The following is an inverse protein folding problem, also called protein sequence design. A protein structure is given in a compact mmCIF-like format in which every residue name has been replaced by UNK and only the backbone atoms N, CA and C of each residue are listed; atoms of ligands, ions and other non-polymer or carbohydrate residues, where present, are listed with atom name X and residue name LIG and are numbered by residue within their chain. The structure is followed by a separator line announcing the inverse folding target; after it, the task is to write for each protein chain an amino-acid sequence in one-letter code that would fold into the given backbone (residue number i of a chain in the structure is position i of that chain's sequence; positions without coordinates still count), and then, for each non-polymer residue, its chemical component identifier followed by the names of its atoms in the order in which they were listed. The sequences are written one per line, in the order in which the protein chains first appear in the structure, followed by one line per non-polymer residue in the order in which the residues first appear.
data_IF_733995521504
#
_entry.id   IF_733995521504
#
_cell.length_a   1.000
_cell.length_b   1.000
_cell.length_c   1.000
_cell.angle_alpha   90.00
_cell.angle_beta   90.00
_cell.angle_gamma   90.00
#
_symmetry.space_group_name_H-M   'P 1'
#
loop_
_entity.id
_entity.type
_entity.pdbx_description
1 polymer ?
#
# COMPACT_ATOMS: atom_id res chain seq x y z
N UNK A 1 -1.44 23.40 1.96
CA UNK A 1 -0.81 23.32 1.10
C UNK A 1 1.01 23.52 1.92
N UNK A 2 1.29 22.22 2.52
CA UNK A 2 2.30 21.89 3.60
C UNK A 2 3.58 21.70 2.91
N UNK A 3 4.45 22.99 3.16
CA UNK A 3 5.87 22.66 2.57
C UNK A 3 6.62 21.88 3.82
N UNK A 4 6.19 20.51 3.21
CA UNK A 4 7.33 19.40 4.64
C UNK A 4 8.97 19.64 3.88
N UNK A 5 9.62 19.25 4.77
CA UNK A 5 11.26 19.82 4.87
C UNK A 5 12.07 18.42 3.94
N UNK A 6 12.34 18.94 2.35
CA UNK A 6 13.68 18.39 2.32
C UNK A 6 14.66 18.34 2.86
N UNK A 7 15.34 17.22 2.84
CA UNK A 7 16.96 17.13 3.21
C UNK A 7 17.79 17.95 1.75
N UNK A 8 18.83 18.72 2.54
CA UNK A 8 19.54 19.12 1.84
C UNK A 8 20.49 18.82 0.79
N UNK A 9 20.01 19.58 -1.05
CA UNK A 9 21.18 19.75 -1.29
C UNK A 9 20.64 20.71 -1.85
N UNK A 10 21.10 22.58 -1.24
CA UNK A 10 20.41 23.33 -1.45
C UNK A 10 21.07 24.15 -2.84
N UNK A 11 22.25 23.47 -3.66
CA UNK A 11 23.13 23.76 -4.59
C UNK A 11 22.25 23.58 -6.21
N UNK A 12 21.72 22.35 -5.75
CA UNK A 12 21.34 21.69 -7.41
C UNK A 12 19.69 22.37 -7.00
N UNK A 13 19.09 22.90 -6.34
CA UNK A 13 17.49 23.09 -5.96
C UNK A 13 17.79 25.06 -6.34
N UNK A 14 18.95 25.53 -5.87
CA UNK A 14 19.29 26.92 -6.34
C UNK A 14 19.78 27.19 -7.93
N UNK A 15 20.23 26.09 -8.22
CA UNK A 15 21.02 26.23 -9.80
C UNK A 15 19.40 25.45 -10.91
N UNK A 16 18.69 25.09 -10.33
CA UNK A 16 17.23 24.49 -11.59
C UNK A 16 16.56 25.65 -11.11
N UNK A 17 16.11 26.08 -10.50
CA UNK A 17 15.12 27.59 -10.45
C UNK A 17 16.36 28.91 -11.23
N UNK A 18 17.53 28.88 -11.15
CA UNK A 18 18.28 29.35 -12.38
C UNK A 18 17.70 29.18 -13.79
N UNK A 19 17.93 28.06 -13.95
CA UNK A 19 17.83 27.41 -15.55
C UNK A 19 16.42 27.72 -15.85
N UNK A 20 15.91 27.37 -14.86
CA UNK A 20 13.77 27.98 -15.31
C UNK A 20 13.41 29.08 -15.62
N UNK A 21 14.30 30.25 -14.84
CA UNK A 21 14.11 31.93 -14.54
C UNK A 21 14.51 32.18 -15.90
N UNK A 22 15.84 31.74 -16.73
CA UNK A 22 16.52 31.55 -17.76
C UNK A 22 15.64 31.33 -19.36
N UNK A 23 14.60 30.42 -19.17
CA UNK A 23 14.09 29.80 -19.77
C UNK A 23 15.01 28.36 -20.11
N UNK A 24 16.03 28.39 -20.13
CA UNK A 24 17.17 27.08 -20.26
C UNK A 24 16.18 25.44 -19.25
N UNK A 25 15.18 24.97 -20.50
CA UNK A 25 14.52 24.13 -19.62
C UNK A 25 15.48 22.53 -20.07
N UNK A 26 16.54 22.56 -20.90
CA UNK A 26 17.47 21.62 -20.89
C UNK A 26 18.49 21.32 -19.80
N UNK A 27 18.68 22.31 -20.09
CA UNK A 27 19.65 23.07 -18.40
C UNK A 27 18.91 22.36 -17.07
N UNK A 28 17.84 22.81 -16.89
CA UNK A 28 17.05 22.25 -16.04
C UNK A 28 16.79 21.12 -15.65
N UNK A 29 16.40 20.23 -16.67
CA UNK A 29 16.70 18.56 -17.08
C UNK A 29 18.05 17.82 -16.18
N UNK A 30 18.70 18.61 -17.08
CA UNK A 30 20.64 17.97 -16.89
C UNK A 30 20.90 17.63 -15.21
N UNK A 31 20.56 19.52 -14.89
CA UNK A 31 20.85 19.60 -13.05
C UNK A 31 19.69 18.40 -12.70
N UNK A 32 18.39 18.02 -12.81
CA UNK A 32 18.12 17.50 -12.32
C UNK A 32 18.10 15.59 -12.89
N UNK A 33 18.85 15.75 -13.47
CA UNK A 33 19.47 14.17 -13.79
C UNK A 33 20.57 13.93 -12.75
N UNK A 34 21.52 15.03 -12.54
CA UNK A 34 22.60 14.79 -11.56
C UNK A 34 22.12 14.74 -10.06
N UNK A 35 21.04 14.93 -9.74
CA UNK A 35 20.71 15.44 -8.17
C UNK A 35 19.75 14.11 -8.28
N UNK A 36 19.42 13.60 -9.41
CA UNK A 36 18.74 12.02 -9.35
C UNK A 36 20.15 11.16 -8.84
N UNK A 37 21.14 11.55 -9.83
CA UNK A 37 22.14 10.31 -9.62
C UNK A 37 23.00 10.04 -8.21
N UNK A 38 23.04 11.63 -7.36
CA UNK A 38 23.54 12.05 -6.29
C UNK A 38 22.41 11.70 -5.09
N UNK A 39 21.15 11.20 -5.05
CA UNK A 39 20.50 10.84 -4.16
C UNK A 39 20.49 9.24 -4.28
N UNK A 40 20.77 8.98 -2.86
CA UNK A 40 20.38 7.06 -2.69
C UNK A 40 18.73 7.50 -2.42
N UNK A 41 18.28 7.39 -1.60
CA UNK A 41 16.63 7.52 -0.96
C UNK A 41 15.73 7.24 -2.74
N UNK A 42 15.12 5.62 -3.09
CA UNK A 42 14.88 5.95 -4.23
C UNK A 42 13.27 6.73 -4.18
N UNK A 43 12.83 6.79 -2.87
CA UNK A 43 11.48 7.94 -2.97
C UNK A 43 11.71 9.27 -3.20
N UNK A 44 12.69 10.14 -2.81
CA UNK A 44 13.63 10.91 -3.20
C UNK A 44 13.89 10.86 -4.50
N UNK A 45 14.52 10.12 -4.90
CA UNK A 45 14.66 9.70 -6.47
C UNK A 45 13.45 9.77 -7.49
N UNK A 46 12.01 9.38 -6.83
CA UNK A 46 11.47 9.40 -7.52
C UNK A 46 10.58 10.77 -8.00
N UNK A 47 10.40 11.35 -6.87
CA UNK A 47 10.46 12.72 -6.68
C UNK A 47 11.37 14.12 -7.59
N UNK A 48 12.12 13.67 -7.81
CA UNK A 48 13.13 14.14 -8.35
C UNK A 48 12.60 14.34 -10.00
N UNK A 49 12.45 12.48 -9.99
CA UNK A 49 12.35 12.10 -11.61
C UNK A 49 11.30 13.21 -12.25
N UNK A 50 9.84 12.98 -10.99
CA UNK A 50 8.91 13.57 -11.56
C UNK A 50 8.86 15.22 -11.76
N UNK A 51 9.18 16.13 -11.35
CA UNK A 51 9.95 17.59 -11.28
C UNK A 51 10.64 17.47 -12.80
N UNK A 52 11.61 15.99 -12.89
CA UNK A 52 12.00 16.61 -14.22
C UNK A 52 11.56 16.00 -15.08
N UNK A 53 10.38 15.30 -15.48
CA UNK A 53 9.18 15.08 -16.39
C UNK A 53 8.58 15.93 -16.27
N UNK A 54 8.10 16.98 -15.47
CA UNK A 54 7.67 18.22 -15.13
C UNK A 54 8.11 18.96 -16.33
N UNK A 55 9.43 19.05 -16.44
CA UNK A 55 10.25 20.38 -17.48
C UNK A 55 10.18 19.45 -18.68
N UNK A 56 10.54 18.47 -18.42
CA UNK A 56 10.61 17.67 -19.57
C UNK A 56 9.54 17.58 -20.72
N UNK A 57 8.36 17.68 -19.96
CA UNK A 57 7.09 17.65 -21.12
C UNK A 57 6.59 18.70 -21.67
N UNK A 58 7.91 19.89 -21.24
CA UNK A 58 7.52 21.44 -22.61
C UNK A 58 8.29 20.97 -23.86
N UNK A 59 8.82 20.50 -23.70
CA UNK A 59 9.62 19.80 -24.80
C UNK A 59 9.67 18.67 -25.77
N UNK A 60 9.41 17.28 -24.82
CA UNK A 60 9.30 16.11 -25.56
C UNK A 60 8.71 15.19 -24.34
N UNK A 61 7.07 15.86 -24.61
CA UNK A 61 5.86 14.76 -24.12
C UNK A 61 6.24 13.59 -23.88
N UNK A 62 6.44 12.25 -24.40
CA UNK A 62 7.04 11.19 -24.86
C UNK A 62 7.83 10.66 -24.04
N UNK A 63 9.30 11.64 -23.68
CA UNK A 63 10.59 11.29 -22.87
C UNK A 63 9.71 11.50 -21.47
N UNK A 64 8.57 12.92 -21.23
CA UNK A 64 8.45 13.12 -19.76
C UNK A 64 7.79 12.22 -19.68
N UNK A 65 6.32 11.57 -20.33
CA UNK A 65 6.01 10.14 -20.16
C UNK A 65 6.39 8.72 -19.39
N UNK A 66 7.83 8.26 -20.19
CA UNK A 66 8.88 7.54 -19.64
C UNK A 66 9.75 7.75 -18.39
N UNK A 67 9.85 8.93 -18.42
CA UNK A 67 10.66 9.62 -16.70
C UNK A 67 9.51 9.57 -15.93
N UNK A 68 8.52 9.99 -16.48
CA UNK A 68 7.42 9.62 -14.92
C UNK A 68 6.94 8.19 -14.69
N UNK A 69 6.72 7.40 -15.94
CA UNK A 69 7.28 5.96 -15.66
C UNK A 69 8.05 5.42 -14.46
N UNK A 70 9.41 5.84 -15.08
CA UNK A 70 11.11 5.58 -13.64
C UNK A 70 10.03 6.15 -12.85
N UNK A 71 9.99 7.53 -12.41
CA UNK A 71 9.56 8.37 -11.09
C UNK A 71 8.93 7.03 -10.94
N UNK A 72 7.60 7.02 -11.36
CA UNK A 72 6.49 6.55 -10.32
C UNK A 72 6.81 4.97 -10.04
N UNK A 73 7.52 4.15 -10.83
CA UNK A 73 8.37 2.85 -9.82
C UNK A 73 9.80 3.10 -8.74
N UNK A 74 9.82 4.11 -8.65
CA UNK A 74 10.70 4.77 -7.31
C UNK A 74 10.00 4.94 -6.52
N UNK A 75 8.81 5.86 -6.78
CA UNK A 75 8.01 6.46 -5.65
C UNK A 75 6.54 6.37 -6.49
N UNK A 76 5.78 5.39 -6.01
CA UNK A 76 4.56 5.43 -5.32
C UNK A 76 3.75 6.52 -5.31
N UNK A 77 3.88 7.77 -4.96
CA UNK A 77 3.41 8.78 -4.51
C UNK A 77 3.36 10.02 -5.45
N UNK A 78 4.41 9.64 -6.58
CA UNK A 78 4.42 10.70 -8.06
C UNK A 78 2.96 10.62 -8.69
N UNK A 79 2.97 11.52 -9.98
CA UNK A 79 1.92 11.70 -10.90
C UNK A 79 1.51 10.28 -11.67
N UNK A 80 0.84 9.84 -11.99
CA UNK A 80 0.98 8.14 -12.68
C UNK A 80 1.24 9.08 -14.52
N UNK A 81 1.86 8.69 -14.75
CA UNK A 81 1.61 8.70 -16.45
C UNK A 81 0.65 8.20 -17.43
N UNK A 82 0.58 8.85 -18.51
CA UNK A 82 -0.40 8.92 -19.44
C UNK A 82 -0.73 7.32 -19.96
N UNK A 83 0.51 7.19 -20.16
CA UNK A 83 0.74 5.44 -20.99
C UNK A 83 0.68 4.57 -19.83
N UNK A 84 -0.72 3.80 -19.92
CA UNK A 84 -0.88 2.90 -18.85
C UNK A 84 0.19 2.05 -18.34
N UNK A 85 0.25 1.76 -16.84
CA UNK A 85 1.28 1.46 -16.27
C UNK A 85 1.25 -0.40 -16.62
N UNK A 86 1.81 -1.45 -16.97
CA UNK A 86 1.11 -2.68 -17.27
C UNK A 86 1.71 -3.15 -15.57
N UNK A 87 -0.06 -3.71 -15.15
CA UNK A 87 0.30 -4.15 -14.05
C UNK A 87 1.13 -5.31 -13.87
N UNK A 88 1.88 -5.52 -12.78
CA UNK A 88 2.67 -6.36 -12.28
C UNK A 88 2.37 -7.57 -11.30
N UNK A 89 1.89 -8.87 -11.28
CA UNK A 89 1.53 -9.71 -10.36
C UNK A 89 2.76 -9.47 -9.04
N UNK A 90 1.71 -10.11 -7.82
CA UNK A 90 2.32 -9.84 -6.80
C UNK A 90 2.62 -11.48 -6.78
N UNK A 91 3.49 -11.88 -5.86
CA UNK A 91 2.89 -13.66 -5.24
C UNK A 91 3.67 -13.76 -4.07
N UNK A 92 3.43 -14.19 -2.84
CA UNK A 92 3.69 -14.28 -1.58
C UNK A 92 5.56 -15.01 -1.74
N UNK A 93 6.20 -14.72 -0.48
CA UNK A 93 7.42 -15.66 -0.37
C UNK A 93 6.76 -16.61 0.53
N UNK A 94 7.81 -17.90 -0.20
CA UNK A 94 7.05 -19.25 0.56
C UNK A 94 7.83 -19.07 2.42
N UNK A 95 8.28 -18.25 2.92
CA UNK A 95 8.18 -18.37 4.37
C UNK A 95 7.99 -16.70 4.58
N UNK A 96 6.58 -16.75 5.38
CA UNK A 96 6.23 -15.54 5.58
C UNK A 96 6.90 -15.67 6.64
N UNK A 97 7.15 -15.37 7.65
CA UNK A 97 8.22 -15.13 9.34
C UNK A 97 9.60 -14.79 8.38
N UNK A 98 10.37 -15.10 7.41
CA UNK A 98 11.35 -14.73 6.78
C UNK A 98 11.23 -13.39 5.88
N UNK A 99 9.87 -13.28 5.36
CA UNK A 99 9.90 -12.17 4.71
C UNK A 99 9.28 -11.02 5.91
N UNK A 100 8.81 -11.44 6.80
CA UNK A 100 8.53 -10.33 7.45
C UNK A 100 9.78 -9.69 8.21
N UNK A 101 10.42 -10.75 8.46
CA UNK A 101 12.10 -10.16 9.38
C UNK A 101 12.70 -9.48 8.26
N UNK A 102 12.93 -10.03 7.02
CA UNK A 102 13.67 -9.07 6.02
C UNK A 102 12.86 -7.65 5.69
N UNK A 103 11.69 -7.53 6.04
CA UNK A 103 10.81 -6.16 5.60
C UNK A 103 10.96 -5.69 7.48
N UNK A 104 11.20 -6.48 8.16
CA UNK A 104 11.31 -5.06 9.70
C UNK A 104 12.27 -4.71 9.72
N UNK A 105 13.42 -5.56 9.71
CA UNK A 105 15.02 -5.74 9.43
C UNK A 105 15.60 -4.22 8.82
N UNK A 106 14.70 -4.54 7.42
CA UNK A 106 15.14 -3.10 6.01
C UNK A 106 14.34 -1.53 6.97
N UNK A 107 13.14 -1.84 7.55
CA UNK A 107 12.68 -0.64 8.22
C UNK A 107 12.83 0.32 9.45
N UNK A 108 12.91 -0.93 10.07
CA UNK A 108 13.35 -0.46 11.60
C UNK A 108 14.76 -0.59 12.14
N UNK A 109 15.88 -1.11 11.59
CA UNK A 109 17.08 -1.77 11.99
C UNK A 109 17.26 -2.48 13.15
N UNK A 110 17.63 -2.24 13.93
CA UNK A 110 17.25 -3.18 15.28
C UNK A 110 16.88 -2.09 16.57
N UNK A 111 16.54 -0.47 15.80
CA UNK A 111 16.08 -0.02 16.57
C UNK A 111 14.43 0.09 17.38
N UNK A 112 14.29 -0.92 18.51
CA UNK A 112 13.00 -1.13 19.11
C UNK A 112 12.17 0.17 19.31
N UNK A 113 12.83 1.44 19.02
CA UNK A 113 11.59 2.43 19.75
C UNK A 113 11.32 2.85 18.42
N UNK A 114 11.77 3.19 17.38
CA UNK A 114 10.84 2.77 15.58
C UNK A 114 10.21 2.23 15.61
N UNK A 115 10.47 0.76 15.62
CA UNK A 115 9.22 -0.39 15.62
C UNK A 115 8.27 0.23 16.58
N UNK A 116 8.28 0.71 17.86
CA UNK A 116 7.24 0.44 18.46
C UNK A 116 6.43 1.73 17.57
N UNK A 117 6.71 2.85 17.36
CA UNK A 117 6.61 4.00 16.97
C UNK A 117 5.99 4.10 15.45
N UNK A 118 6.55 3.25 14.46
CA UNK A 118 6.18 2.54 13.36
C UNK A 118 4.62 1.93 13.48
N UNK A 119 4.27 0.92 14.18
CA UNK A 119 3.32 -0.33 14.55
C UNK A 119 2.37 1.11 14.88
N UNK A 120 2.22 1.83 15.66
CA UNK A 120 1.14 2.79 16.41
C UNK A 120 0.95 3.42 14.77
N UNK A 121 1.96 4.23 14.87
CA UNK A 121 1.48 4.87 13.35
C UNK A 121 0.21 4.49 12.23
N UNK A 122 0.79 3.09 11.75
CA UNK A 122 0.37 2.11 11.15
C UNK A 122 -1.05 1.42 11.88
N UNK A 123 -1.19 1.12 13.18
CA UNK A 123 -2.20 1.16 14.04
C UNK A 123 -3.14 2.52 13.83
N UNK A 124 -2.89 3.82 14.20
CA UNK A 124 -3.43 4.94 14.36
C UNK A 124 -4.38 5.29 12.73
N UNK A 125 -3.42 4.88 11.67
CA UNK A 125 -4.74 4.58 10.98
C UNK A 125 -5.05 4.63 9.83
N UNK A 126 -5.38 2.94 10.85
CA UNK A 126 -6.30 1.99 10.62
C UNK A 126 -7.81 2.13 11.28
N UNK A 127 -8.60 3.46 11.22
CA UNK A 127 -9.44 3.58 11.68
C UNK A 127 -10.82 4.28 10.46
N UNK A 128 -11.53 4.20 11.09
CA UNK A 128 -13.01 4.78 10.07
C UNK A 128 -13.36 5.83 10.27
N UNK A 129 -12.58 6.85 8.58
CA UNK A 129 -12.83 8.19 9.16
C UNK A 129 -13.52 8.21 7.61
N UNK A 130 -14.34 9.45 7.55
CA UNK A 130 -15.37 9.71 6.18
C UNK A 130 -14.20 10.79 5.19
N UNK A 131 -13.13 11.44 5.87
CA UNK A 131 -12.11 12.29 5.22
C UNK A 131 -11.43 11.64 4.16
N UNK A 132 -11.28 12.35 3.02
CA UNK A 132 -10.49 11.46 2.38
C UNK A 132 -8.89 11.33 2.38
N UNK A 133 -8.18 12.11 3.20
CA UNK A 133 -6.86 12.20 3.80
C UNK A 133 -7.24 10.49 4.82
N UNK A 134 -7.68 10.16 5.55
CA UNK A 134 -8.01 9.35 6.14
C UNK A 134 -8.18 7.88 5.35
N UNK A 135 -9.11 7.66 4.44
CA UNK A 135 -9.58 7.01 3.78
C UNK A 135 -7.69 6.25 3.00
N UNK A 136 -7.16 7.28 2.67
CA UNK A 136 -6.06 6.90 1.73
C UNK A 136 -4.81 6.43 2.67
N UNK A 137 -4.73 7.36 3.73
CA UNK A 137 -4.41 7.08 5.33
C UNK A 137 -4.56 5.46 5.23
N UNK A 138 -5.39 5.12 5.02
CA UNK A 138 -6.10 3.90 5.78
C UNK A 138 -5.78 2.40 4.75
N UNK A 139 -5.88 2.90 3.58
CA UNK A 139 -5.78 2.29 2.55
C UNK A 139 -4.18 1.51 2.32
N UNK A 140 -3.19 2.88 2.27
CA UNK A 140 -1.86 2.56 2.73
C UNK A 140 -1.30 1.95 4.15
N UNK A 141 -1.99 2.38 5.09
CA UNK A 141 -1.59 1.36 6.22
C UNK A 141 -2.10 0.22 6.27
N UNK A 142 -2.79 -0.33 5.58
CA UNK A 142 -3.48 -1.79 5.46
C UNK A 142 -2.74 -2.20 4.33
N UNK A 143 -2.02 -1.75 3.10
CA UNK A 143 -0.90 -2.42 2.29
C UNK A 143 0.13 -2.46 3.30
N UNK A 144 0.66 -1.21 3.99
CA UNK A 144 2.06 -1.69 4.96
C UNK A 144 1.69 -3.12 5.60
N UNK A 145 0.82 -3.15 6.43
CA UNK A 145 -0.10 -4.30 7.64
C UNK A 145 0.74 -5.22 6.72
N UNK A 146 0.03 -5.40 5.54
CA UNK A 146 0.67 -6.98 5.05
C UNK A 146 1.69 -7.16 5.07
N UNK A 147 2.85 -6.21 4.33
CA UNK A 147 4.43 -6.32 4.70
C UNK A 147 4.79 -6.31 6.18
N UNK A 148 4.44 -5.71 6.86
CA UNK A 148 5.11 -6.07 8.37
C UNK A 148 4.02 -7.53 8.92
N UNK A 149 3.37 -8.32 8.00
CA UNK A 149 3.10 -9.41 8.38
C UNK A 149 3.83 -10.65 7.48
N UNK A 150 4.44 -9.86 6.51
CA UNK A 150 5.25 -10.80 5.76
C UNK A 150 4.77 -11.56 4.32
N UNK A 151 3.60 -10.77 4.18
CA UNK A 151 2.74 -10.87 2.90
C UNK A 151 3.55 -9.85 1.46
N UNK A 152 3.14 -10.63 0.59
CA UNK A 152 3.29 -9.28 -0.50
C UNK A 152 2.40 -8.25 -0.85
N UNK A 153 2.44 -7.27 -0.47
CA UNK A 153 1.01 -6.34 -0.77
C UNK A 153 1.23 -5.40 -1.83
N UNK A 154 0.22 -4.92 -2.60
CA UNK A 154 0.17 -3.80 -3.93
C UNK A 154 -1.08 -2.99 -3.68
N UNK A 155 -1.00 -1.97 -4.40
CA UNK A 155 -2.71 -0.74 -4.03
C UNK A 155 -3.34 -0.93 -5.69
N UNK A 156 -3.22 -1.69 -6.42
CA UNK A 156 -3.54 -1.63 -7.91
C UNK A 156 -4.34 -0.26 -8.13
N UNK A 157 -5.14 -0.26 -7.78
CA UNK A 157 -6.68 0.73 -7.59
C UNK A 157 -5.41 2.53 -7.37
N UNK A 158 -4.42 2.43 -6.69
CA UNK A 158 -3.32 3.27 -6.39
C UNK A 158 -2.60 3.25 -7.44
N UNK A 159 -2.25 2.57 -7.60
CA UNK A 159 -0.62 2.46 -8.48
C UNK A 159 -0.78 2.41 -10.22
N UNK A 160 -2.25 1.64 -10.73
CA UNK A 160 -2.41 1.50 -12.28
C UNK A 160 -3.71 2.25 -12.57
N UNK A 161 -4.57 2.66 -11.47
CA UNK A 161 -6.01 3.12 -12.02
C UNK A 161 -6.85 1.92 -12.14
N UNK A 162 -6.72 0.79 -11.52
CA UNK A 162 -7.30 -0.18 -11.64
C UNK A 162 -6.88 -1.19 -11.06
N UNK A 163 -8.11 -2.04 -10.51
CA UNK A 163 -8.12 -3.07 -9.67
C UNK A 163 -8.64 -2.95 -8.21
N UNK A 164 -8.34 -3.88 -6.81
CA UNK A 164 -8.32 -3.44 -5.82
C UNK A 164 -7.87 -2.18 -5.01
N UNK A 165 -8.31 -1.93 -4.12
CA UNK A 165 -7.64 -0.77 -2.77
C UNK A 165 -6.41 -1.33 -2.48
N UNK A 166 -6.48 -2.46 -1.88
CA UNK A 166 -5.48 -3.11 -1.43
C UNK A 166 -5.69 -4.93 -2.13
N UNK A 167 -4.49 -5.20 -2.70
CA UNK A 167 -3.98 -6.50 -2.64
C UNK A 167 -3.24 -7.21 -1.72
N UNK A 168 -3.51 -8.61 -1.05
CA UNK A 168 -2.34 -9.11 -0.57
C UNK A 168 -2.21 -10.55 -0.95
N UNK A 169 -0.28 -10.95 -1.54
CA UNK A 169 -0.21 -12.44 -1.72
C UNK A 169 -0.15 -13.10 0.06
N UNK A 170 -1.00 -14.11 0.35
CA UNK A 170 -0.53 -14.86 1.91
C UNK A 170 0.11 -15.95 1.46
N UNK A 171 0.48 -16.67 0.40
CA UNK A 171 1.20 -17.75 -0.10
C UNK A 171 0.26 -18.92 -0.43
N UNK A 172 0.79 -20.00 -0.81
CA UNK A 172 -0.07 -21.20 -1.12
C UNK A 172 -0.74 -20.87 -2.14
N UNK A 173 -0.69 -19.44 -3.33
CA UNK A 173 -1.55 -19.49 -4.13
C UNK A 173 -3.05 -18.91 -3.40
N UNK A 174 -2.76 -18.15 -2.44
CA UNK A 174 -3.65 -17.74 -1.60
C UNK A 174 -3.89 -15.96 -1.82
N UNK A 175 -5.18 -15.21 -2.09
CA UNK A 175 -4.60 -13.56 -2.36
C UNK A 175 -5.98 -13.32 -1.45
N UNK A 176 -5.89 -12.14 -0.69
CA UNK A 176 -6.90 -11.62 -1.02
C UNK A 176 -7.10 -10.15 -1.35
N UNK A 177 -7.82 -10.17 -1.75
CA UNK A 177 -8.89 -9.05 -2.56
C UNK A 177 -9.57 -8.01 -1.85
N UNK A 178 -8.78 -7.04 -1.78
CA UNK A 178 -9.58 -5.66 -0.77
C UNK A 178 -10.17 -4.92 -1.29
N UNK A 179 -12.09 -4.27 -0.87
CA UNK A 179 -11.91 -3.26 -0.77
C UNK A 179 -12.07 -2.66 0.15
N UNK A 180 -11.66 -1.27 0.41
CA UNK A 180 -11.35 -0.84 2.06
C UNK A 180 -12.18 0.42 2.00
N UNK A 181 -13.10 0.35 2.48
CA UNK A 181 -14.64 1.40 2.37
C UNK A 181 -14.76 1.89 3.59
N UNK A 182 -13.40 2.49 4.15
CA UNK A 182 -12.99 3.05 5.80
C UNK A 182 -13.73 4.22 5.81
N UNK A 183 -14.34 5.07 4.69
CA UNK A 183 -14.72 6.18 5.20
C UNK A 183 -16.75 6.23 5.39
N UNK A 184 -16.55 4.55 4.82
CA UNK A 184 -18.38 4.58 4.64
C UNK A 184 -19.01 5.02 6.45
N UNK A 185 -19.95 5.60 5.77
CA UNK A 185 -20.53 5.73 7.76
C UNK A 185 -21.85 4.98 7.63
N UNK A 186 -22.71 4.43 6.84
CA UNK A 186 -23.48 3.86 6.05
C UNK A 186 -23.70 2.12 6.91
N UNK A 187 -24.75 2.09 7.94
CA UNK A 187 -24.99 0.87 8.73
C UNK A 187 -25.24 -0.15 7.96
N UNK A 188 -25.15 -0.47 6.47
CA UNK A 188 -25.19 -1.26 5.32
C UNK A 188 -24.26 -1.13 4.25
N UNK A 189 -23.48 -2.18 3.50
CA UNK A 189 -23.12 -2.24 2.44
C UNK A 189 -23.80 -1.96 1.41
N UNK A 190 -23.86 -0.67 0.71
CA UNK A 190 -24.40 -0.34 -0.19
C UNK A 190 -24.18 -1.07 -1.89
N UNK A 191 -24.71 -0.98 -3.12
CA UNK A 191 -25.07 -1.60 -3.76
C UNK A 191 -23.28 -1.04 -4.72
N UNK A 192 -23.43 0.13 -4.73
CA UNK A 192 -21.97 0.76 -5.42
C UNK A 192 -20.24 -0.21 -4.46
N UNK A 193 -20.90 -0.01 -3.18
CA UNK A 193 -19.62 -0.87 -2.73
C UNK A 193 -19.41 -2.19 -3.01
N UNK A 194 -20.85 -2.78 -2.98
CA UNK A 194 -20.78 -4.50 -3.70
C UNK A 194 -20.27 -4.46 -5.08
N UNK A 195 -20.65 -3.93 -6.09
CA UNK A 195 -20.48 -3.91 -7.22
C UNK A 195 -18.99 -3.38 -7.20
N UNK A 196 -18.15 -2.37 -6.09
CA UNK A 196 -16.67 -2.13 -6.20
C UNK A 196 -16.28 -3.47 -5.90
N UNK A 197 -16.37 -4.36 -5.20
CA UNK A 197 -15.74 -5.23 -4.72
C UNK A 197 -15.17 -6.54 -5.59
N UNK A 198 -17.30 -6.68 -6.31
CA UNK A 198 -17.23 -7.56 -7.29
C UNK A 198 -16.46 -7.01 -9.15
N UNK A 199 -16.30 -5.86 -9.21
CA UNK A 199 -15.26 -5.28 -9.99
C UNK A 199 -13.75 -5.58 -9.76
N UNK A 200 -13.33 -5.84 -8.46
CA UNK A 200 -11.90 -5.84 -8.23
C UNK A 200 -11.58 -7.36 -8.28
N UNK A 201 -12.32 -8.19 -7.45
CA UNK A 201 -12.44 -9.78 -7.68
C UNK A 201 -12.22 -9.94 -9.44
N UNK A 202 -13.05 -9.80 -10.42
CA UNK A 202 -13.29 -9.94 -12.05
C UNK A 202 -12.16 -9.60 -12.09
N UNK A 203 -11.57 -8.46 -12.03
CA UNK A 203 -9.99 -7.78 -12.08
C UNK A 203 -8.82 -8.72 -12.26
N UNK A 204 -9.37 -8.90 -10.67
CA UNK A 204 -7.73 -9.87 -10.12
C UNK A 204 -7.82 -11.65 -11.04
N UNK A 205 -9.28 -11.77 -11.32
CA UNK A 205 -9.04 -13.20 -11.71
C UNK A 205 -8.61 -13.16 -13.96
N UNK A 206 -8.96 -11.52 -14.47
CA UNK A 206 -8.04 -11.41 -15.38
C UNK A 206 -6.67 -10.99 -15.88
N UNK A 207 -6.03 -10.79 -14.08
CA UNK A 207 -4.64 -10.81 -14.59
C UNK A 207 -4.42 -12.26 -13.93
N UNK A 208 -4.59 -12.98 -12.85
CA UNK A 208 -4.33 -13.84 -12.07
C UNK A 208 -5.04 -15.34 -13.31
N UNK A 209 -4.20 -16.20 -13.18
CA UNK A 209 -5.05 -17.67 -13.94
C UNK A 209 -5.95 -18.53 -12.69
N UNK A 210 -6.12 -19.53 -13.53
CA UNK A 210 -7.20 -20.18 -12.57
C UNK A 210 -6.27 -21.42 -11.21
N UNK A 211 -5.12 -21.42 -11.05
CA UNK A 211 -4.83 -21.99 -10.39
C UNK A 211 -4.60 -21.01 -8.66
N UNK A 212 -4.90 -19.76 -8.92
CA UNK A 212 -5.08 -19.07 -7.54
C UNK A 212 -6.54 -19.30 -7.18
N UNK A 213 -6.16 -19.04 -5.60
CA UNK A 213 -7.64 -18.96 -4.93
C UNK A 213 -7.37 -17.46 -4.16
N UNK A 214 -8.87 -16.25 -4.87
CA UNK A 214 -8.53 -14.74 -4.04
C UNK A 214 -9.90 -15.71 -2.87
N UNK A 215 -9.92 -14.35 -1.97
CA UNK A 215 -10.92 -14.23 -0.95
C UNK A 215 -11.41 -12.58 -1.24
N UNK A 216 -12.50 -12.28 -1.71
CA UNK A 216 -12.91 -10.87 -1.89
C UNK A 216 -13.54 -10.52 -0.37
N UNK A 217 -12.36 -9.40 -0.18
CA UNK A 217 -12.32 -8.47 1.61
C UNK A 217 -12.86 -7.49 1.61
N UNK A 218 -14.20 -7.02 2.20
CA UNK A 218 -14.47 -5.61 2.01
C UNK A 218 -14.13 -5.53 3.39
N UNK A 219 -13.56 -3.72 3.80
CA UNK A 219 -13.49 -3.23 4.68
C UNK A 219 -15.05 -2.14 5.09
N UNK A 220 -15.93 -2.53 6.38
CA UNK A 220 -16.85 -1.75 6.30
C UNK A 220 -17.37 -1.88 7.29
N UNK A 221 -17.74 -0.52 8.20
CA UNK A 221 -18.51 -0.78 9.42
C UNK A 221 -19.25 -1.41 9.32
N UNK A 222 -20.19 -1.98 8.70
CA UNK A 222 -21.83 -3.01 8.80
C UNK A 222 -21.07 -4.34 8.19
N UNK A 223 -21.78 -5.36 8.57
CA UNK A 223 -21.55 -6.51 7.65
C UNK A 223 -22.66 -7.24 6.92
N UNK A 224 -23.95 -6.08 7.08
CA UNK A 224 -25.52 -6.53 6.19
C UNK A 224 -25.33 -5.67 5.06
N UNK A 225 -25.84 -6.55 3.96
CA UNK A 225 -26.00 -5.97 2.32
C UNK A 225 -27.33 -4.82 2.77
N UNK A 226 -27.29 -3.81 1.40
CA UNK A 226 -28.23 -3.50 1.67
C UNK A 226 -29.61 -3.98 0.49
N UNK A 227 -30.66 -3.48 0.56
CA UNK A 227 -31.59 -3.85 0.08
C UNK A 227 -31.78 -4.86 -1.21
N UNK A 228 -31.28 -3.74 -2.32
CA UNK A 228 -30.63 -3.47 -3.98
C UNK A 228 -29.26 -3.91 -3.98
N UNK A 229 -28.35 -4.44 -2.81
CA UNK A 229 -26.84 -5.31 -2.70
C UNK A 229 -26.40 -6.33 -2.80
N UNK A 230 -25.73 -7.21 -3.72
CA UNK A 230 -25.62 -8.25 -3.93
C UNK A 230 -24.62 -8.60 -3.50
N UNK A 231 -23.68 -9.54 -2.36
CA UNK A 231 -22.61 -9.77 -2.33
C UNK A 231 -21.71 -10.26 -3.52
N UNK A 232 -20.67 -10.25 -3.68
CA UNK A 232 -19.97 -11.46 -4.24
C UNK A 232 -19.48 -13.12 -3.36
N UNK A 233 -19.65 -14.01 -3.96
CA UNK A 233 -19.82 -15.45 -3.65
C UNK A 233 -18.09 -15.51 -2.98
N UNK A 234 -18.35 -16.05 -1.38
CA UNK A 234 -17.52 -16.12 -0.94
C UNK A 234 -16.86 -14.65 0.27
N UNK A 235 -17.41 -13.85 -0.03
CA UNK A 235 -16.62 -12.75 -0.02
C UNK A 235 -17.04 -12.25 1.77
N UNK A 236 -16.08 -11.86 2.08
CA UNK A 236 -15.69 -11.90 3.90
C UNK A 236 -16.01 -9.97 3.79
N UNK A 237 -16.09 -9.88 5.16
CA UNK A 237 -16.03 -8.44 5.80
C UNK A 237 -15.42 -8.56 7.08
N UNK A 238 -14.21 -7.10 7.35
CA UNK A 238 -14.13 -6.82 8.47
C UNK A 238 -14.64 -5.73 8.57
N UNK A 239 -15.45 -5.57 9.64
CA UNK A 239 -16.05 -4.41 10.21
C UNK A 239 -15.15 -3.93 11.59
N UNK A 240 -15.56 -2.64 11.92
CA UNK A 240 -15.09 -1.75 13.38
C UNK A 240 -14.61 -3.03 14.54
N UNK A 241 -15.53 -3.93 14.73
CA UNK A 241 -15.06 -4.46 15.88
C UNK A 241 -14.32 -5.83 15.16
N UNK A 242 -14.10 -6.62 14.09
CA UNK A 242 -13.00 -7.28 13.88
C UNK A 242 -11.94 -6.39 13.09
N UNK A 243 -11.81 -5.35 13.52
CA UNK A 243 -10.60 -4.30 12.51
C UNK A 243 -9.96 -4.29 14.23
N UNK A 244 -10.58 -3.90 15.30
CA UNK A 244 -10.04 -3.56 16.36
C UNK A 244 -9.10 -4.57 17.18
N UNK A 245 -10.15 -5.85 17.27
CA UNK A 245 -9.29 -7.00 17.27
C UNK A 245 -7.64 -7.36 16.34
N UNK A 246 -7.87 -7.66 15.16
CA UNK A 246 -6.71 -7.55 14.87
C UNK A 246 -5.35 -6.46 14.57
N UNK A 247 -6.42 -4.91 15.48
CA UNK A 247 -5.19 -3.80 15.62
C UNK A 247 -4.67 -4.44 17.04
N UNK A 248 -5.39 -4.75 18.18
CA UNK A 248 -4.73 -5.31 19.09
C UNK A 248 -3.96 -6.18 19.32
N UNK A 249 -4.27 -7.68 18.13
CA UNK A 249 -3.18 -8.56 18.04
C UNK A 249 -2.43 -7.68 17.70
N UNK A 250 -2.34 -7.54 16.44
CA UNK A 250 -0.55 -7.06 15.76
C UNK A 250 0.04 -6.23 16.84
N UNK A 251 -0.74 -4.68 17.78
CA UNK A 251 0.03 -3.91 18.60
C UNK A 251 0.54 -5.16 19.81
N UNK A 252 0.39 -6.08 20.21
CA UNK A 252 0.52 -7.06 20.96
C UNK A 252 1.87 -8.03 20.22
N UNK A 253 1.66 -8.28 18.99
CA UNK A 253 2.87 -9.21 18.56
C UNK A 253 4.01 -7.95 18.32
N UNK A 254 3.85 -6.69 17.22
CA UNK A 254 4.82 -5.69 17.69
C UNK A 254 5.81 -5.08 19.37
N UNK A 255 4.98 -5.72 19.99
CA UNK A 255 5.26 -5.50 21.34
C UNK A 255 6.08 -6.58 21.94
N UNK A 256 5.74 -7.70 21.31
CA UNK A 256 6.62 -9.14 21.40
C UNK A 256 7.90 -9.27 20.85
N UNK A 257 7.62 -8.67 19.41
CA UNK A 257 9.26 -8.43 18.62
C UNK A 257 9.90 -7.28 19.60
N UNK A 258 9.66 -6.15 19.79
CA UNK A 258 10.28 -5.17 20.53
C UNK A 258 10.91 -5.61 21.82
N UNK A 259 10.32 -7.11 22.67
CA UNK A 259 11.20 -7.34 23.62
C UNK A 259 11.70 -8.21 23.81
N UNK A 260 11.60 -8.95 22.04
CA UNK A 260 12.70 -10.18 21.85
C UNK A 260 13.61 -9.43 20.92
N UNK A 261 13.49 -9.56 19.21
CA UNK A 261 14.29 -9.12 18.12
C UNK A 261 13.33 -9.81 16.98
N UNK A 262 13.53 -9.13 15.98
CA UNK A 262 12.69 -9.64 14.42
C UNK A 262 13.39 -10.00 13.28
N UNK A 263 15.20 -9.94 13.62
CA UNK A 263 15.98 -10.45 12.77
C UNK A 263 16.45 -11.64 12.35
N UNK A 264 15.42 -12.40 13.47
CA UNK A 264 15.53 -13.87 13.43
C UNK A 264 14.62 -14.49 12.98
N UNK A 265 14.27 -15.21 11.80
CA UNK A 265 12.60 -16.00 11.40
C UNK A 265 12.05 -16.54 12.21
N UNK A 266 13.04 -17.24 13.00
CA UNK A 266 12.63 -18.52 13.99
C UNK A 266 11.55 -17.84 14.99
N UNK A 267 11.81 -16.56 15.79
CA UNK A 267 11.47 -15.75 16.37
C UNK A 267 10.14 -15.22 15.88
N UNK A 268 10.23 -14.93 15.06
CA UNK A 268 9.50 -14.05 14.07
C UNK A 268 8.28 -15.22 13.80
N UNK A 269 8.27 -16.21 13.79
CA UNK A 269 7.64 -17.41 13.33
C UNK A 269 6.70 -17.68 14.54
N UNK A 270 7.49 -18.15 15.12
CA UNK A 270 7.14 -18.15 16.63
C UNK A 270 5.90 -17.14 17.02
N UNK A 271 6.30 -15.82 16.89
CA UNK A 271 5.59 -15.02 17.66
C UNK A 271 4.14 -14.55 16.77
N UNK A 272 4.23 -14.84 15.25
CA UNK A 272 3.23 -15.04 14.54
C UNK A 272 1.89 -15.85 14.41
N UNK A 273 2.46 -17.18 14.90
CA UNK A 273 1.90 -18.38 15.18
C UNK A 273 1.27 -18.18 16.71
N UNK A 274 2.19 -18.04 17.49
CA UNK A 274 1.61 -17.51 18.51
C UNK A 274 0.52 -16.56 19.05
N UNK A 275 0.31 -15.42 17.92
CA UNK A 275 -0.66 -14.26 17.74
C UNK A 275 -1.64 -14.30 17.00
N UNK A 276 -1.50 -16.12 16.18
CA UNK A 276 -2.65 -15.80 15.01
C UNK A 276 -2.63 -14.69 13.93
N UNK A 277 -1.65 -14.53 13.48
CA UNK A 277 -1.30 -13.73 12.40
C UNK A 277 -0.52 -14.63 11.39
N UNK A 278 -0.78 -15.31 11.06
CA UNK A 278 -0.38 -16.53 9.95
C UNK A 278 -1.52 -16.66 9.11
N UNK A 279 -1.19 -16.15 7.29
CA UNK A 279 -2.06 -16.45 6.37
C UNK A 279 -3.14 -17.31 6.94
N UNK A 280 -2.84 -18.74 7.35
CA UNK A 280 -3.83 -19.78 7.54
C UNK A 280 -5.24 -19.09 8.93
N UNK A 281 -5.22 -18.37 9.69
CA UNK A 281 -5.64 -17.80 11.10
C UNK A 281 -6.25 -16.39 10.46
N UNK A 282 -5.90 -15.76 9.62
CA UNK A 282 -6.71 -14.31 9.04
C UNK A 282 -8.03 -14.55 8.91
N UNK A 283 -8.54 -15.21 8.77
CA UNK A 283 -9.88 -15.78 8.57
C UNK A 283 -10.81 -14.97 9.60
N UNK A 284 -10.02 -15.26 10.62
CA UNK A 284 -11.07 -14.83 12.45
C UNK A 284 -10.89 -13.65 12.34
N UNK A 285 -9.91 -12.68 11.86
CA UNK A 285 -10.56 -11.04 11.62
C UNK A 285 -11.48 -10.87 10.79
N UNK A 286 -12.45 -11.24 10.36
CA UNK A 286 -13.49 -11.32 9.28
C UNK A 286 -14.78 -11.64 9.51
N UNK A 287 -15.81 -11.42 8.86
CA UNK A 287 -17.56 -11.94 9.01
C UNK A 287 -17.51 -12.60 7.65
N UNK A 288 -18.79 -13.03 7.82
CA UNK A 288 -19.31 -13.92 6.26
C UNK A 288 -20.49 -12.06 6.00
N UNK A 289 -20.62 -11.60 5.34
CA UNK A 289 -21.32 -10.85 5.07
C UNK A 289 -22.86 -11.66 4.98
N UNK A 290 -23.76 -10.46 5.58
CA UNK A 290 -25.69 -11.03 5.65
C UNK A 290 -26.04 -10.15 4.99
N UNK A 291 -27.01 -10.95 3.99
CA UNK A 291 -28.46 -10.64 3.62
C UNK A 291 -28.94 -9.50 4.33
N UNK A 292 -29.95 -9.34 3.05
CA UNK A 292 -30.17 -7.21 3.32
C UNK A 292 -31.77 -8.15 4.47
#
# INVERSE_FOLDING_TARGET
MTLHNAPEHPRHGAEICSFVFAGDISGAVAELAQAVAATTDPRQQGWLLEQKATYLDQIDPARAQETLAAARQKNPAVLRPLSGVTYQRISASAQQASAASDYLSRIYSDDRTQLRVGFEVLLDALRFDPSQTAVEAFEQAFCNLGEHLGFAAQRPERDIGSGPDVLWALGDLRYWVIEAKSGATAGYIGKVYANQLTGSTLWFHRHYDNSVNAVPVMVHPADRLGKDATATAGARVITQATLDNLKDTVRNYASALAQTRWDDPVIVDQLLTGHRLCAGNLYSYTRAIKAA
#
